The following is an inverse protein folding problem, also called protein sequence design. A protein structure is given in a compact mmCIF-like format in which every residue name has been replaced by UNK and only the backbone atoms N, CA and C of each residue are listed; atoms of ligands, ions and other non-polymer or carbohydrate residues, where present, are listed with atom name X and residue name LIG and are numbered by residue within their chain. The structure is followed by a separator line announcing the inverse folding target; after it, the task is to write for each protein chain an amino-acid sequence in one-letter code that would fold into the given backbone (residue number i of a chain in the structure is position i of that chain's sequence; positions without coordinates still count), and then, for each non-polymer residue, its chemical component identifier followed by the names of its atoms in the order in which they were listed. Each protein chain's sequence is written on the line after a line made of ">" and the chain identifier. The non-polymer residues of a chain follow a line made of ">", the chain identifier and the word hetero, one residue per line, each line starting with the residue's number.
data_IF_249900452000
#
_entry.id   IF_249900452000
#
_cell.length_a   1.000
_cell.length_b   1.000
_cell.length_c   1.000
_cell.angle_alpha   90.00
_cell.angle_beta   90.00
_cell.angle_gamma   90.00
#
_symmetry.space_group_name_H-M   'P 1'
#
loop_
_entity.id
_entity.type
_entity.pdbx_description
1 polymer ?
#
# COMPACT_ATOMS: atom_id res chain seq x y z
N UNK A 1 -9.41 12.64 17.70
CA UNK A 1 -10.81 12.15 16.80
C UNK A 1 -9.33 12.64 15.71
N UNK A 2 -9.67 11.65 14.67
CA UNK A 2 -9.01 11.75 13.19
C UNK A 2 -10.26 12.09 12.54
N UNK A 3 -9.58 12.92 11.21
CA UNK A 3 -10.70 13.80 9.89
C UNK A 3 -9.82 13.78 8.60
N UNK A 4 -10.34 13.46 8.02
CA UNK A 4 -9.40 13.99 6.40
C UNK A 4 -9.60 15.02 6.27
N UNK A 5 -8.74 16.04 5.64
CA UNK A 5 -8.84 17.09 5.29
C UNK A 5 -9.85 17.52 4.16
N UNK A 6 -10.13 16.95 3.13
CA UNK A 6 -11.55 17.71 2.71
C UNK A 6 -12.51 17.31 3.02
N UNK A 7 -12.44 16.80 4.45
CA UNK A 7 -13.95 16.67 4.94
C UNK A 7 -13.90 17.83 6.41
N UNK A 8 -12.88 18.10 6.73
CA UNK A 8 -13.13 19.84 7.55
C UNK A 8 -13.22 20.98 6.67
N UNK A 9 -14.70 21.48 7.28
CA UNK A 9 -14.54 22.51 7.03
C UNK A 9 -13.41 24.45 7.40
N UNK A 10 -12.47 23.92 6.58
CA UNK A 10 -11.71 24.56 6.64
C UNK A 10 -12.46 26.42 7.43
N UNK A 11 -13.43 27.03 6.48
CA UNK A 11 -13.64 27.91 6.96
C UNK A 11 -14.14 28.23 8.27
N UNK A 12 -14.61 27.08 8.55
CA UNK A 12 -15.33 27.64 10.43
C UNK A 12 -14.15 26.91 11.03
N UNK A 13 -13.46 26.08 10.48
CA UNK A 13 -11.91 25.96 11.49
C UNK A 13 -10.95 27.02 11.92
N UNK A 14 -10.77 28.11 10.58
CA UNK A 14 -10.27 29.48 10.37
C UNK A 14 -10.90 30.40 11.45
N UNK A 15 -11.97 30.65 11.18
CA UNK A 15 -13.18 31.72 11.89
C UNK A 15 -13.23 31.44 13.53
N UNK A 16 -12.89 30.02 13.86
CA UNK A 16 -13.52 29.96 15.26
C UNK A 16 -12.52 29.39 15.79
N UNK A 17 -11.05 29.18 15.77
CA UNK A 17 -9.53 29.05 16.09
C UNK A 17 -9.17 27.99 16.97
N UNK A 18 -10.29 26.91 16.51
CA UNK A 18 -9.83 25.98 17.23
C UNK A 18 -10.76 24.90 16.79
N UNK A 19 -10.05 23.48 16.57
CA UNK A 19 -11.27 22.46 16.10
C UNK A 19 -10.24 20.86 16.63
N UNK A 20 -11.71 20.14 17.05
CA UNK A 20 -11.01 19.35 18.08
C UNK A 20 -10.60 18.31 17.44
N UNK A 21 -9.94 17.79 16.63
CA UNK A 21 -9.50 16.66 15.54
C UNK A 21 -7.59 17.35 16.51
N UNK A 22 -7.07 15.62 16.64
CA UNK A 22 -5.70 15.49 16.91
C UNK A 22 -4.96 14.88 15.76
N UNK A 23 -5.49 14.75 14.71
CA UNK A 23 -5.04 14.12 13.50
C UNK A 23 -6.15 14.20 12.45
N UNK A 24 -4.90 15.03 11.38
CA UNK A 24 -5.82 15.01 10.31
C UNK A 24 -4.95 14.63 9.00
N UNK A 25 -5.52 13.68 8.05
CA UNK A 25 -4.95 13.18 7.24
C UNK A 25 -4.93 13.43 5.22
N UNK A 26 -4.47 13.24 4.60
CA UNK A 26 -5.00 14.41 3.33
C UNK A 26 -3.79 13.45 2.42
N UNK A 27 -3.66 13.62 1.14
CA UNK A 27 -2.60 12.91 -0.22
C UNK A 27 -2.14 14.22 -0.11
N UNK A 28 -0.62 14.64 -0.39
CA UNK A 28 0.10 15.81 -0.87
C UNK A 28 -0.61 16.93 -1.87
N UNK A 29 -1.22 15.74 -3.11
CA UNK A 29 -1.89 17.26 -3.89
C UNK A 29 -3.18 17.32 -3.41
N UNK A 30 -3.75 17.58 -1.93
CA UNK A 30 -4.86 18.03 -1.93
C UNK A 30 -4.20 18.95 -0.73
N UNK A 31 -3.11 19.07 -0.42
CA UNK A 31 -2.08 20.23 0.66
C UNK A 31 -1.42 21.36 -0.23
N UNK A 32 -0.74 20.76 -1.08
CA UNK A 32 0.39 22.00 -1.97
C UNK A 32 -0.60 22.96 -2.48
N UNK A 33 0.08 23.95 -2.22
CA UNK A 33 0.15 24.94 -3.67
C UNK A 33 -1.75 25.68 -3.27
N UNK A 34 -2.91 25.18 -2.30
CA UNK A 34 -4.08 25.56 -2.23
C UNK A 34 -3.93 26.68 -1.13
N UNK A 35 -4.21 28.10 -1.42
CA UNK A 35 -4.62 29.26 -0.57
C UNK A 35 -5.27 28.94 0.64
N UNK A 36 -6.51 28.09 0.53
CA UNK A 36 -7.25 28.18 1.67
C UNK A 36 -6.28 27.09 2.41
N UNK A 37 -5.70 26.52 2.29
CA UNK A 37 -5.36 25.36 3.00
C UNK A 37 -3.99 25.96 3.93
N UNK A 38 -3.24 26.90 2.96
CA UNK A 38 -1.99 27.64 3.25
C UNK A 38 -2.76 29.04 4.89
N UNK A 39 -3.80 29.31 4.67
CA UNK A 39 -4.99 30.32 5.56
C UNK A 39 -4.87 29.23 6.40
N UNK A 40 -5.60 28.11 6.66
CA UNK A 40 -6.04 26.93 7.44
C UNK A 40 -4.76 26.62 8.25
N UNK A 41 -3.62 26.56 7.76
CA UNK A 41 -2.08 26.32 8.68
C UNK A 41 -1.41 27.80 9.20
N UNK A 42 -2.31 28.66 9.07
CA UNK A 42 -1.75 30.23 9.72
C UNK A 42 -2.98 30.72 10.69
N UNK A 43 -3.79 29.56 10.93
CA UNK A 43 -4.86 30.02 12.08
C UNK A 43 -4.14 29.79 13.36
N UNK A 44 -4.81 30.90 14.37
CA UNK A 44 -4.23 30.15 15.56
C UNK A 44 -4.03 28.89 16.40
N UNK A 45 -5.12 28.15 15.80
CA UNK A 45 -4.97 26.61 15.83
C UNK A 45 -3.74 25.88 15.70
N UNK A 46 -2.76 25.95 15.03
CA UNK A 46 -1.61 25.68 14.69
C UNK A 46 -0.46 26.33 15.16
N UNK A 47 -0.40 27.99 15.39
CA UNK A 47 0.46 28.84 16.14
C UNK A 47 0.22 28.01 17.99
N UNK A 48 -0.36 27.75 18.62
CA UNK A 48 -0.46 27.64 19.97
C UNK A 48 -0.51 25.87 19.63
N UNK A 49 -0.62 25.45 19.00
CA UNK A 49 -0.07 23.91 19.24
C UNK A 49 0.73 23.48 18.58
N UNK A 50 1.58 22.43 19.13
CA UNK A 50 3.37 21.33 18.75
C UNK A 50 2.44 21.03 17.09
N UNK A 51 2.88 21.28 16.21
CA UNK A 51 2.20 21.36 15.01
C UNK A 51 3.32 19.74 14.60
N UNK A 52 2.72 18.25 14.30
CA UNK A 52 3.96 17.41 13.71
C UNK A 52 3.48 16.49 12.32
N UNK A 53 4.44 17.32 11.17
CA UNK A 53 3.95 16.36 9.77
C UNK A 53 4.32 15.31 9.59
N UNK A 54 3.66 14.21 9.81
CA UNK A 54 3.73 12.84 9.57
C UNK A 54 4.07 12.30 7.74
N UNK A 55 5.07 12.52 7.42
CA UNK A 55 5.07 11.76 5.84
C UNK A 55 5.40 10.26 6.16
N UNK A 56 3.49 9.64 5.81
CA UNK A 56 3.74 8.06 5.52
C UNK A 56 4.55 7.89 4.30
N UNK A 57 4.95 6.64 4.17
CA UNK A 57 5.75 6.17 2.65
C UNK A 57 6.87 6.99 2.03
N UNK A 58 7.59 7.75 3.36
CA UNK A 58 7.94 8.60 2.63
C UNK A 58 9.50 8.25 1.70
N UNK A 59 9.64 7.04 1.30
CA UNK A 59 10.45 6.53 -0.03
C UNK A 59 10.05 7.28 -1.22
N UNK A 60 8.86 7.66 -1.18
CA UNK A 60 7.96 8.29 -2.33
C UNK A 60 8.22 9.71 -2.54
N UNK A 61 9.41 10.36 -1.97
CA UNK A 61 10.01 11.76 -2.12
C UNK A 61 11.41 11.32 -3.26
N UNK A 62 11.58 10.05 -3.22
CA UNK A 62 12.37 9.61 -3.82
C UNK A 62 12.06 9.17 -5.76
N UNK A 63 12.59 9.46 -6.30
CA UNK A 63 12.18 9.09 -7.86
C UNK A 63 12.34 7.10 -7.92
N UNK A 64 11.42 6.68 -7.38
CA UNK A 64 11.79 4.76 -7.40
C UNK A 64 10.64 4.40 -7.76
N UNK A 65 10.35 4.07 -8.86
CA UNK A 65 9.02 2.65 -8.95
C UNK A 65 7.54 4.06 -10.12
N UNK A 66 6.73 2.79 -10.36
CA UNK A 66 5.53 3.22 -11.20
C UNK A 66 4.74 3.99 -10.02
N UNK A 67 4.56 4.07 -8.81
CA UNK A 67 3.87 4.59 -8.06
C UNK A 67 4.47 5.96 -7.80
N UNK A 68 5.46 6.48 -8.14
CA UNK A 68 6.53 7.77 -7.39
C UNK A 68 5.14 8.77 -7.83
N UNK A 69 4.85 9.42 -6.58
CA UNK A 69 3.86 10.89 -6.70
C UNK A 69 4.82 11.84 -6.59
N UNK A 70 5.22 12.93 -7.64
CA UNK A 70 6.17 13.74 -7.89
C UNK A 70 5.71 14.89 -6.62
N UNK A 71 4.47 14.78 -5.89
CA UNK A 71 4.34 15.85 -4.88
C UNK A 71 4.86 15.48 -3.82
N UNK A 72 4.73 14.48 -3.61
CA UNK A 72 6.19 14.12 -2.25
C UNK A 72 7.31 14.60 -2.07
N UNK A 73 8.40 15.34 -3.31
CA UNK A 73 9.18 15.94 -3.56
C UNK A 73 9.05 17.57 -2.98
N UNK A 74 7.72 17.92 -3.29
CA UNK A 74 7.55 19.06 -3.29
C UNK A 74 7.06 19.65 -1.89
N UNK A 75 6.91 18.26 -0.70
CA UNK A 75 6.58 18.64 0.40
C UNK A 75 8.04 19.41 1.56
N UNK A 76 8.54 19.69 1.19
CA UNK A 76 9.64 20.46 1.94
C UNK A 76 8.81 22.18 1.67
N UNK A 77 8.00 22.33 1.12
CA UNK A 77 7.38 23.85 0.86
C UNK A 77 6.33 24.08 2.34
N UNK A 78 6.15 22.78 3.11
CA UNK A 78 5.03 23.02 3.84
C UNK A 78 6.00 23.79 5.07
N UNK A 79 7.27 23.32 5.43
CA UNK A 79 8.42 24.33 6.00
C UNK A 79 8.04 25.70 5.67
N UNK A 80 7.81 26.11 4.86
CA UNK A 80 7.33 28.21 4.27
C UNK A 80 6.09 27.93 5.37
N UNK A 81 5.13 27.18 5.13
CA UNK A 81 3.75 27.42 5.84
C UNK A 81 3.44 27.30 7.36
N UNK A 82 4.50 26.14 7.54
CA UNK A 82 4.84 25.44 9.13
C UNK A 82 6.09 25.65 9.61
N UNK A 83 6.86 26.49 9.82
CA UNK A 83 8.22 26.74 10.35
C UNK A 83 8.93 25.98 11.49
N UNK A 84 8.10 25.83 12.33
CA UNK A 84 8.10 25.61 13.87
C UNK A 84 7.79 23.54 13.77
N UNK A 85 7.24 23.42 12.84
CA UNK A 85 6.69 21.71 12.77
C UNK A 85 7.86 21.06 12.62
N UNK A 86 7.03 19.75 13.28
CA UNK A 86 8.45 18.71 13.48
C UNK A 86 7.93 17.73 12.20
N UNK A 87 9.18 17.40 11.50
CA UNK A 87 8.94 16.63 10.63
C UNK A 87 9.15 15.06 11.08
N UNK A 88 8.00 14.05 10.83
CA UNK A 88 7.74 12.54 11.47
C UNK A 88 8.31 11.74 9.85
N UNK A 89 9.12 11.27 9.35
CA UNK A 89 9.16 10.19 8.16
C UNK A 89 9.49 8.81 8.55
N UNK A 90 8.20 8.03 7.89
CA UNK A 90 7.69 6.89 8.22
C UNK A 90 7.96 5.99 6.77
N UNK A 91 8.87 5.24 6.97
CA UNK A 91 8.85 3.93 6.05
C UNK A 91 9.61 2.75 6.35
N UNK A 92 9.25 1.80 5.50
CA UNK A 92 9.32 0.54 5.94
C UNK A 92 10.87 -0.08 4.99
N UNK A 93 11.10 0.80 3.46
CA UNK A 93 11.83 0.23 2.63
C UNK A 93 12.84 1.60 3.03
N UNK A 94 14.07 1.49 2.98
CA UNK A 94 14.70 3.43 3.32
C UNK A 94 16.20 2.39 3.23
N UNK A 95 16.84 2.48 2.38
CA UNK A 95 18.74 2.35 2.04
C UNK A 95 19.16 3.56 2.71
N UNK A 96 20.54 3.71 3.13
CA UNK A 96 21.44 4.34 3.86
C UNK A 96 21.55 5.39 3.67
N UNK A 97 21.99 5.55 1.93
CA UNK A 97 21.87 6.53 0.46
C UNK A 97 20.41 7.36 0.75
N UNK A 98 19.41 6.52 0.25
CA UNK A 98 17.84 7.30 1.00
C UNK A 98 17.42 7.96 2.18
N UNK A 99 18.30 7.59 3.07
CA UNK A 99 18.05 8.63 4.22
C UNK A 99 18.71 9.26 4.16
N UNK A 100 20.20 9.66 3.72
CA UNK A 100 20.76 10.26 3.23
C UNK A 100 19.84 11.72 2.29
N UNK A 101 19.31 11.02 1.39
CA UNK A 101 18.58 11.81 -0.12
C UNK A 101 17.15 12.99 0.66
N UNK A 102 16.30 11.91 1.99
CA UNK A 102 15.50 12.53 2.20
C UNK A 102 15.95 13.32 3.41
N UNK A 103 16.48 13.41 3.71
CA UNK A 103 16.73 14.28 4.89
C UNK A 103 17.31 15.77 4.25
N UNK A 104 18.28 15.35 3.23
CA UNK A 104 18.34 16.87 2.25
C UNK A 104 17.34 17.04 1.11
N UNK A 105 16.42 16.49 0.91
CA UNK A 105 14.93 16.92 -0.03
C UNK A 105 13.97 17.91 0.83
N UNK A 106 13.92 17.21 2.23
CA UNK A 106 13.02 17.72 3.09
C UNK A 106 13.70 18.91 3.89
N UNK A 107 15.33 19.18 3.94
CA UNK A 107 15.92 20.13 4.43
C UNK A 107 15.58 19.76 6.16
N UNK A 108 15.54 18.51 6.37
CA UNK A 108 15.56 17.70 7.76
C UNK A 108 16.95 18.40 8.75
N UNK A 109 17.01 19.37 9.64
CA UNK A 109 17.90 19.29 10.38
C UNK A 109 17.87 18.58 11.86
N UNK A 110 19.18 18.25 12.76
CA UNK A 110 19.26 17.27 13.73
C UNK A 110 18.37 16.29 13.64
N UNK A 111 18.40 15.38 12.49
CA UNK A 111 17.07 14.20 12.07
C UNK A 111 17.57 13.16 12.88
N UNK A 112 17.15 12.70 13.59
CA UNK A 112 17.22 10.98 14.60
C UNK A 112 16.53 10.59 13.81
N UNK A 113 17.32 9.08 13.55
CA UNK A 113 17.10 8.13 12.41
C UNK A 113 16.95 6.84 13.54
N UNK A 114 15.37 6.16 13.46
CA UNK A 114 14.87 5.18 13.95
C UNK A 114 14.53 4.09 13.30
N UNK A 115 15.57 2.68 13.62
CA UNK A 115 15.36 1.72 12.36
C UNK A 115 15.82 0.19 13.02
N UNK A 116 14.98 -0.58 13.14
CA UNK A 116 15.36 -1.85 13.13
C UNK A 116 14.87 -3.03 11.77
N UNK A 117 15.73 -3.94 12.30
CA UNK A 117 15.72 -5.34 10.77
C UNK A 117 14.39 -5.72 11.33
N UNK A 118 13.39 -6.42 10.47
CA UNK A 118 11.93 -6.81 10.53
C UNK A 118 12.28 -8.06 10.70
N UNK A 119 13.15 -9.12 11.91
CA UNK A 119 13.28 -10.32 11.74
C UNK A 119 11.48 -10.74 12.27
N UNK A 120 10.69 -11.41 11.23
CA UNK A 120 9.64 -11.92 11.53
C UNK A 120 9.51 -13.74 12.13
N UNK A 121 9.88 -13.89 13.16
CA UNK A 121 10.04 -15.02 13.45
C UNK A 121 9.34 -15.97 12.89
N UNK A 122 7.65 -15.89 12.99
CA UNK A 122 6.49 -16.69 12.02
C UNK A 122 6.49 -16.33 10.92
N UNK A 123 7.50 -16.55 10.11
CA UNK A 123 7.61 -16.03 9.00
C UNK A 123 8.88 -17.36 8.46
N UNK A 124 8.37 -18.70 7.90
CA UNK A 124 9.23 -19.39 7.64
C UNK A 124 9.11 -19.24 6.06
N UNK A 125 10.59 -19.49 5.33
CA UNK A 125 11.13 -19.37 4.02
C UNK A 125 11.17 -20.66 3.47
N UNK A 126 10.36 -21.36 2.67
CA UNK A 126 10.99 -22.42 1.49
C UNK A 126 11.11 -22.22 0.15
N UNK A 127 12.07 -22.54 -0.19
CA UNK A 127 12.33 -22.76 -1.91
C UNK A 127 12.49 -23.99 -2.35
N UNK A 128 11.54 -24.14 -3.57
CA UNK A 128 11.15 -25.31 -4.32
C UNK A 128 11.81 -24.95 -5.64
N UNK A 129 12.62 -26.08 -6.43
CA UNK A 129 13.37 -25.71 -7.46
C UNK A 129 12.35 -26.25 -8.58
N UNK A 130 11.84 -25.12 -9.51
CA UNK A 130 11.24 -25.28 -10.61
C UNK A 130 11.85 -26.17 -11.77
N UNK A 131 11.43 -27.61 -12.24
CA UNK A 131 11.71 -28.09 -13.68
C UNK A 131 11.93 -27.96 -14.64
N UNK A 132 13.28 -27.34 -15.22
CA UNK A 132 13.72 -27.31 -16.35
C UNK A 132 12.23 -27.67 -17.66
N UNK A 133 11.32 -27.05 -17.90
CA UNK A 133 10.19 -28.19 -19.19
C UNK A 133 11.17 -27.25 -20.43
N UNK A 134 11.58 -28.23 -20.81
CA UNK A 134 11.61 -28.30 -22.36
C UNK A 134 10.67 -28.41 -23.95
N UNK A 135 9.40 -28.55 -23.31
CA UNK A 135 7.90 -28.83 -24.05
C UNK A 135 6.67 -28.15 -23.57
N UNK A 136 6.44 -27.92 -22.15
CA UNK A 136 4.95 -27.18 -21.98
C UNK A 136 5.86 -26.51 -20.52
N UNK A 137 5.38 -25.52 -20.72
CA UNK A 137 5.77 -24.42 -19.64
C UNK A 137 4.70 -24.47 -18.13
N UNK A 138 3.66 -24.90 -18.69
CA UNK A 138 2.53 -25.21 -18.04
C UNK A 138 2.78 -26.44 -16.73
N UNK A 139 3.46 -27.67 -17.55
CA UNK A 139 3.62 -28.66 -16.58
C UNK A 139 4.78 -28.37 -15.49
N UNK A 140 5.64 -27.29 -15.85
CA UNK A 140 6.95 -26.96 -14.78
C UNK A 140 6.04 -26.07 -13.54
N UNK A 141 5.17 -25.40 -14.17
CA UNK A 141 4.19 -24.84 -12.81
C UNK A 141 3.65 -25.52 -12.17
N UNK A 142 2.46 -27.03 -12.97
CA UNK A 142 1.84 -27.55 -12.08
C UNK A 142 2.66 -28.35 -11.23
N UNK A 143 3.80 -28.37 -11.13
CA UNK A 143 4.39 -29.23 -9.81
C UNK A 143 4.55 -28.45 -8.64
N UNK A 144 4.62 -27.25 -8.82
CA UNK A 144 5.02 -26.48 -7.69
C UNK A 144 3.69 -26.16 -7.21
N UNK A 145 2.20 -26.24 -8.12
CA UNK A 145 1.13 -25.48 -7.57
C UNK A 145 0.11 -26.70 -7.13
N UNK A 146 0.87 -28.10 -7.51
CA UNK A 146 0.39 -29.64 -6.55
C UNK A 146 0.44 -29.41 -5.50
N UNK A 147 1.52 -28.98 -5.26
CA UNK A 147 2.54 -29.01 -4.01
C UNK A 147 1.57 -28.02 -3.15
N UNK A 148 1.42 -26.97 -3.58
CA UNK A 148 0.15 -25.78 -2.59
C UNK A 148 -0.91 -25.72 -2.34
N UNK A 149 -1.58 -26.35 -3.63
CA UNK A 149 -3.14 -26.68 -3.51
C UNK A 149 -3.59 -27.80 -2.61
N UNK A 150 -2.24 -28.84 -2.87
CA UNK A 150 -2.68 -30.03 -1.94
C UNK A 150 -2.82 -29.65 -0.24
N UNK A 151 -1.37 -29.06 0.00
CA UNK A 151 -1.39 -28.70 1.50
C UNK A 151 -2.74 -27.88 1.59
N UNK A 152 -3.33 -27.42 1.00
CA UNK A 152 -4.24 -26.14 1.53
C UNK A 152 -5.59 -26.69 1.44
N UNK A 153 -5.50 -27.52 0.77
CA UNK A 153 -6.88 -28.52 0.70
C UNK A 153 -6.90 -29.42 1.68
N UNK A 154 -6.04 -29.81 2.93
CA UNK A 154 -5.52 -30.38 3.87
C UNK A 154 -5.47 -29.20 5.09
N UNK A 155 -5.32 -28.10 5.01
CA UNK A 155 -4.86 -27.06 6.19
C UNK A 155 -6.47 -25.97 5.64
N UNK A 156 -7.41 -26.43 4.96
CA UNK A 156 -8.36 -25.09 4.63
C UNK A 156 -8.97 -24.93 6.07
N UNK A 157 -9.21 -23.48 6.50
CA UNK A 157 -9.24 -22.87 7.57
C UNK A 157 -8.67 -22.65 8.65
N UNK A 158 -7.41 -23.56 8.69
CA UNK A 158 -6.65 -23.05 9.32
C UNK A 158 -5.66 -21.82 8.96
N UNK A 159 -5.39 -21.69 7.15
CA UNK A 159 -5.25 -20.75 6.23
C UNK A 159 -5.76 -19.43 6.40
N UNK A 160 -6.35 -18.31 6.69
CA UNK A 160 -6.93 -17.59 6.15
C UNK A 160 -7.33 -16.74 5.36
N UNK A 161 -5.84 -16.23 4.58
CA UNK A 161 -5.75 -16.20 3.28
C UNK A 161 -4.31 -16.58 2.71
N UNK A 162 -4.22 -16.81 1.80
CA UNK A 162 -2.62 -17.25 1.05
C UNK A 162 -3.79 -16.42 -0.36
N UNK A 163 -1.66 -15.86 -0.31
CA UNK A 163 -1.61 -15.18 -1.85
C UNK A 163 -0.49 -15.74 -2.93
N UNK A 164 -1.13 -15.96 -3.84
CA UNK A 164 -0.38 -16.82 -5.18
C UNK A 164 0.26 -15.76 -5.95
N UNK A 165 1.35 -15.09 -6.11
CA UNK A 165 2.18 -14.14 -7.09
C UNK A 165 2.87 -14.62 -8.17
N UNK A 166 2.33 -13.89 -9.62
CA UNK A 166 2.85 -14.64 -10.91
C UNK A 166 2.99 -12.86 -11.93
N UNK A 167 4.50 -14.04 -12.14
CA UNK A 167 4.84 -12.73 -12.65
C UNK A 167 5.11 -12.84 -14.29
N UNK A 168 3.63 -12.44 -14.83
CA UNK A 168 3.79 -11.69 -16.05
C UNK A 168 2.71 -12.49 -16.70
N UNK A 169 2.31 -13.18 -16.87
CA UNK A 169 1.12 -14.11 -17.95
C UNK A 169 0.08 -14.70 -17.28
N UNK A 170 -1.52 -13.68 -18.18
CA UNK A 170 -2.89 -14.00 -17.98
C UNK A 170 -2.54 -15.52 -18.12
N UNK A 171 -2.09 -16.27 -19.27
CA UNK A 171 -2.26 -17.83 -19.32
C UNK A 171 -1.72 -17.93 -18.13
N UNK A 172 -0.64 -17.78 -17.61
CA UNK A 172 0.05 -18.78 -15.96
C UNK A 172 -1.34 -18.24 -14.77
N UNK A 173 -1.79 -17.20 -15.06
CA UNK A 173 -3.10 -16.98 -13.18
C UNK A 173 -4.01 -17.26 -14.09
N UNK A 174 -4.14 -17.98 -15.18
CA UNK A 174 -6.03 -18.62 -15.66
C UNK A 174 -5.35 -19.88 -15.47
N UNK A 175 -4.18 -20.51 -15.79
CA UNK A 175 -4.51 -22.04 -15.67
C UNK A 175 -4.09 -21.96 -14.24
N UNK A 176 -3.30 -21.52 -13.48
CA UNK A 176 -3.12 -21.76 -11.87
C UNK A 176 -4.51 -21.77 -11.11
N UNK A 177 -5.42 -20.95 -11.61
CA UNK A 177 -6.50 -20.40 -10.92
C UNK A 177 -7.52 -21.78 -11.63
N UNK A 178 -7.84 -22.37 -12.62
CA UNK A 178 -8.13 -23.59 -13.55
C UNK A 178 -7.77 -24.87 -12.50
N UNK A 179 -6.04 -25.09 -12.49
CA UNK A 179 -6.07 -25.91 -12.02
C UNK A 179 -6.04 -26.04 -10.09
N UNK A 180 -6.29 -24.70 -9.51
CA UNK A 180 -6.62 -24.67 -8.02
C UNK A 180 -8.07 -25.05 -7.71
N UNK A 181 -9.03 -24.64 -9.33
CA UNK A 181 -10.47 -24.96 -9.11
C UNK A 181 -10.56 -26.84 -8.88
N UNK A 182 -9.70 -27.25 -9.85
CA UNK A 182 -9.55 -28.33 -9.96
C UNK A 182 -9.35 -29.22 -8.71
N UNK A 183 -7.99 -28.89 -8.39
CA UNK A 183 -7.68 -29.49 -6.81
C UNK A 183 -8.67 -29.50 -5.76
N UNK A 184 -9.28 -28.20 -5.30
CA UNK A 184 -9.63 -28.25 -4.36
C UNK A 184 -11.26 -28.51 -4.58
N UNK A 185 -11.66 -28.68 -5.95
CA UNK A 185 -12.84 -29.01 -5.89
C UNK A 185 -14.13 -28.56 -5.54
N UNK A 186 -14.92 -28.47 -4.30
CA UNK A 186 -16.24 -28.28 -3.85
C UNK A 186 -15.80 -27.12 -2.85
N UNK A 187 -13.79 -26.89 -2.19
CA UNK A 187 -13.77 -26.45 -1.14
C UNK A 187 -13.23 -24.52 -2.15
N UNK A 188 -13.31 -24.45 -3.24
CA UNK A 188 -13.73 -23.48 -3.96
C UNK A 188 -14.58 -22.81 -3.19
N UNK A 189 -15.53 -22.67 -3.13
CA UNK A 189 -16.72 -22.21 -2.86
C UNK A 189 -17.21 -22.36 -1.59
N UNK A 190 -18.01 -21.14 -0.05
CA UNK A 190 -17.91 -21.46 1.22
C UNK A 190 -19.61 -21.72 0.91
N UNK A 191 -20.51 -23.07 0.55
CA UNK A 191 -21.48 -23.62 -0.11
C UNK A 191 -21.94 -23.38 -1.01
N UNK A 192 -23.02 -22.55 -1.30
CA UNK A 192 -23.80 -22.36 -2.56
C UNK A 192 -22.20 -21.86 -3.64
N UNK A 193 -22.43 -21.76 -5.17
CA UNK A 193 -21.68 -21.90 -6.25
C UNK A 193 -21.92 -20.51 -6.68
N UNK A 194 -21.95 -19.51 -6.09
CA UNK A 194 -21.83 -18.13 -6.51
C UNK A 194 -20.30 -17.05 -6.42
N UNK A 195 -20.41 -16.15 -6.83
CA UNK A 195 -19.10 -15.21 -6.58
C UNK A 195 -19.08 -14.63 -5.49
N UNK A 196 -20.07 -14.31 -4.04
CA UNK A 196 -20.01 -13.85 -3.01
C UNK A 196 -19.30 -14.86 -1.83
N UNK A 197 -19.79 -16.21 -2.14
CA UNK A 197 -18.97 -17.23 -1.67
C UNK A 197 -17.92 -18.03 -2.02
N UNK A 198 -17.02 -17.29 -2.59
CA UNK A 198 -16.09 -17.81 -3.52
C UNK A 198 -14.95 -17.58 -2.78
N UNK A 199 -13.84 -18.54 -2.73
CA UNK A 199 -13.13 -19.07 -1.08
C UNK A 199 -11.53 -18.58 -2.71
N UNK A 200 -11.74 -18.81 -3.44
CA UNK A 200 -10.60 -18.73 -4.60
C UNK A 200 -10.80 -17.56 -5.24
N UNK A 201 -10.46 -16.59 -5.56
CA UNK A 201 -10.24 -15.59 -6.41
C UNK A 201 -8.70 -15.18 -7.37
N UNK A 202 -9.22 -14.99 -8.81
CA UNK A 202 -8.16 -14.53 -9.29
C UNK A 202 -8.21 -13.06 -9.58
N UNK A 203 -6.90 -12.29 -9.54
CA UNK A 203 -6.68 -10.78 -9.21
C UNK A 203 -6.12 -10.66 -10.67
N UNK A 204 -5.92 -9.98 -11.49
CA UNK A 204 -5.28 -9.65 -12.74
C UNK A 204 -5.28 -7.77 -13.01
N UNK A 205 -4.69 -6.75 -12.85
CA UNK A 205 -4.26 -5.83 -13.66
C UNK A 205 -5.81 -6.10 -15.03
N UNK A 206 -6.61 -5.14 -14.63
CA UNK A 206 -7.70 -4.81 -16.17
C UNK A 206 -6.72 -4.47 -17.59
N UNK A 207 -6.80 -5.45 -18.26
CA UNK A 207 -6.01 -5.07 -19.68
C UNK A 207 -7.32 -4.19 -20.33
N UNK A 208 -6.91 -3.23 -20.85
CA UNK A 208 -7.61 -2.35 -21.32
C UNK A 208 -7.94 -3.12 -23.09
N UNK A 209 -8.64 -4.38 -22.85
CA UNK A 209 -9.80 -4.22 -23.91
C UNK A 209 -10.73 -3.95 -23.67
N UNK A 210 -11.52 -3.41 -24.78
CA UNK A 210 -12.75 -2.61 -24.66
C UNK A 210 -14.08 -3.36 -24.20
N UNK A 211 -14.82 -2.90 -23.47
CA UNK A 211 -16.30 -3.21 -22.93
C UNK A 211 -16.42 -4.09 -22.13
N UNK A 212 -15.48 -4.46 -20.32
CA UNK A 212 -16.82 -4.81 -19.73
C UNK A 212 -15.91 -5.05 -18.27
N UNK A 213 -15.46 -3.44 -17.37
CA UNK A 213 -15.04 -3.89 -15.95
C UNK A 213 -16.05 -4.44 -15.67
N UNK A 214 -15.68 -6.07 -14.99
CA UNK A 214 -15.80 -7.15 -13.73
C UNK A 214 -15.51 -6.47 -13.02
N UNK A 215 -15.93 -5.55 -11.93
CA UNK A 215 -15.70 -5.65 -10.57
C UNK A 215 -16.14 -5.96 -9.51
N UNK A 216 -15.54 -7.20 -9.44
CA UNK A 216 -16.03 -7.58 -7.90
C UNK A 216 -16.03 -6.63 -6.84
N UNK A 217 -16.86 -6.46 -6.30
CA UNK A 217 -17.08 -5.30 -5.00
C UNK A 217 -16.50 -6.29 -3.64
N UNK A 218 -16.32 -4.91 -2.78
CA UNK A 218 -15.60 -5.64 -1.67
C UNK A 218 -16.20 -5.68 -0.64
#
# INVERSE_FOLDING_TARGET
>A
MAVQLKELNLCKAITDGHFSYSFIYSHPENILGKPSVNKFFQCRCFEENRVVIVIDEAHCILEWGDDFRPEYSKLVELRAVLPEATFLCLSATLSIKGQADIKNCLSLKDCRIHGEIPVKPNISITVLRRPASSKDVTLSYRHILDVLFNELKVKLGATPLTIVYFNSSLNYIGFAYEHACRVLGNLVYNGEKNPENARVVMYHASVEYGSEKVRIKK
#
